data_IF_262003400368
#
_entry.id   IF_262003400368
#
_cell.length_a   1.000
_cell.length_b   1.000
_cell.length_c   1.000
_cell.angle_alpha   90.00
_cell.angle_beta   90.00
_cell.angle_gamma   90.00
#
_symmetry.space_group_name_H-M   'P 1'
#
loop_
_entity.id
_entity.type
_entity.pdbx_description
1 polymer ?
#
# COMPACT_ATOMS: atom_id res chain seq x y z
N UNK A 1 11.84 -0.20 47.50
CA UNK A 1 10.46 0.25 48.09
C UNK A 1 10.40 1.15 46.76
N UNK A 2 9.27 1.06 45.75
CA UNK A 2 8.50 1.97 44.60
C UNK A 2 8.07 3.03 45.29
N UNK A 3 8.33 4.08 44.74
CA UNK A 3 7.43 5.49 45.28
C UNK A 3 5.79 4.97 44.33
N UNK A 4 5.18 5.52 44.54
CA UNK A 4 3.29 5.51 44.32
C UNK A 4 2.80 6.86 44.78
N UNK A 5 1.96 6.91 43.79
CA UNK A 5 1.14 8.07 43.78
C UNK A 5 0.68 8.56 45.14
N UNK A 6 -0.16 7.47 45.71
CA UNK A 6 -1.03 7.47 47.65
C UNK A 6 0.17 8.70 48.16
N UNK A 7 1.66 9.01 48.13
CA UNK A 7 2.25 9.58 48.76
C UNK A 7 2.56 10.76 47.96
N UNK A 8 1.23 11.49 47.04
CA UNK A 8 1.75 12.43 46.17
C UNK A 8 1.29 13.66 47.03
N UNK A 9 1.67 14.95 46.65
CA UNK A 9 1.33 16.15 47.41
C UNK A 9 0.85 17.14 46.29
N UNK A 10 1.58 16.70 45.02
CA UNK A 10 1.59 17.82 43.88
C UNK A 10 2.31 17.47 42.53
N UNK A 11 1.63 17.67 41.53
CA UNK A 11 2.44 17.27 40.60
C UNK A 11 2.63 18.08 39.43
N UNK A 12 3.56 18.19 38.18
CA UNK A 12 3.80 19.21 37.24
C UNK A 12 3.52 18.34 36.33
N UNK A 13 3.04 19.05 35.04
CA UNK A 13 2.83 18.30 33.83
C UNK A 13 2.94 19.89 33.05
N UNK A 14 3.61 18.91 31.81
CA UNK A 14 3.68 19.97 30.54
C UNK A 14 3.47 19.25 29.33
N UNK A 15 2.85 19.77 28.58
CA UNK A 15 2.30 18.94 27.09
C UNK A 15 2.61 19.09 26.13
N UNK A 16 3.73 18.73 25.21
CA UNK A 16 3.72 19.29 24.42
C UNK A 16 3.58 18.47 22.75
N UNK A 17 3.89 19.06 21.96
CA UNK A 17 3.46 18.17 20.42
C UNK A 17 5.19 17.18 20.24
N UNK A 18 5.28 16.29 19.70
CA UNK A 18 7.08 15.46 19.41
C UNK A 18 7.43 16.16 18.62
N UNK A 19 6.92 16.67 17.69
CA UNK A 19 7.54 17.43 16.68
C UNK A 19 8.55 18.59 17.29
N UNK A 20 7.79 19.13 18.64
CA UNK A 20 8.14 20.33 19.33
C UNK A 20 7.09 22.21 18.49
N UNK A 21 6.15 20.81 17.22
CA UNK A 21 5.00 22.29 16.67
C UNK A 21 4.54 22.93 17.33
N UNK A 22 3.95 24.09 17.25
CA UNK A 22 3.13 24.62 18.19
C UNK A 22 1.59 24.61 17.80
N UNK A 23 1.42 24.32 16.15
CA UNK A 23 0.24 24.06 15.62
C UNK A 23 0.18 23.03 15.06
N UNK A 24 0.52 21.85 15.57
CA UNK A 24 0.28 20.71 14.60
C UNK A 24 -0.61 20.89 13.80
N UNK A 25 -0.84 19.74 12.89
CA UNK A 25 -1.46 19.27 11.76
C UNK A 25 -1.90 17.32 11.22
N UNK A 26 -2.60 17.31 11.28
CA UNK A 26 -3.20 16.08 10.84
C UNK A 26 -4.37 15.83 10.20
N UNK A 27 -4.05 14.35 9.47
CA UNK A 27 -5.59 14.75 8.55
C UNK A 27 -6.81 13.63 9.46
N UNK A 28 -7.84 14.09 9.55
CA UNK A 28 -9.13 13.25 10.12
C UNK A 28 -9.28 12.57 9.27
N UNK A 29 -8.92 11.48 9.35
CA UNK A 29 -9.12 9.89 8.79
C UNK A 29 -9.03 8.77 9.83
N UNK A 30 -9.11 9.15 10.90
CA UNK A 30 -8.92 7.96 12.02
C UNK A 30 -7.63 7.31 12.25
N UNK A 31 -6.70 7.44 11.79
CA UNK A 31 -5.78 6.50 11.33
C UNK A 31 -4.32 7.40 11.17
N UNK A 32 -4.58 8.79 10.83
CA UNK A 32 -3.60 9.68 11.27
C UNK A 32 -2.98 9.99 12.45
N UNK A 33 -1.81 9.68 12.99
CA UNK A 33 -1.85 9.86 14.30
C UNK A 33 -0.56 11.38 14.91
N UNK A 34 -0.57 12.15 15.62
CA UNK A 34 0.22 12.91 15.82
C UNK A 34 0.41 12.81 17.39
N UNK A 35 2.25 12.63 17.65
CA UNK A 35 2.76 11.85 18.79
C UNK A 35 2.78 13.15 19.36
N UNK A 36 2.39 13.12 20.68
CA UNK A 36 2.15 14.55 21.87
C UNK A 36 3.35 13.78 23.15
N UNK A 37 4.41 14.31 23.45
CA UNK A 37 5.14 14.16 24.59
C UNK A 37 4.38 15.18 26.25
N UNK A 38 4.17 13.97 27.07
CA UNK A 38 3.82 14.84 28.01
C UNK A 38 5.13 14.68 28.89
N UNK A 39 5.56 15.85 29.49
CA UNK A 39 6.91 15.61 31.05
C UNK A 39 6.14 15.67 32.15
N UNK A 40 6.46 14.42 32.46
CA UNK A 40 5.43 15.08 34.26
C UNK A 40 6.46 14.67 35.50
N UNK A 41 6.01 15.35 36.50
CA UNK A 41 7.29 15.17 37.53
C UNK A 41 6.08 15.33 38.80
N UNK A 42 6.50 14.16 39.79
CA UNK A 42 5.76 14.15 40.96
C UNK A 42 6.69 14.38 42.10
N UNK A 43 5.86 14.88 42.75
CA UNK A 43 6.17 15.61 44.46
C UNK A 43 5.72 15.47 45.60
N UNK A 44 6.46 15.14 46.25
CA UNK A 44 5.79 15.17 47.85
C UNK A 44 6.42 15.95 48.84
N UNK A 45 5.16 17.16 49.50
CA UNK A 45 5.69 17.53 50.51
C UNK A 45 6.59 16.89 51.70
N UNK A 46 7.06 17.17 52.39
CA UNK A 46 7.65 16.85 53.72
C UNK A 46 7.90 17.93 54.36
N UNK A 47 7.37 17.92 56.51
CA UNK A 47 7.75 18.75 57.27
C UNK A 47 9.00 19.45 57.04
N UNK A 48 8.57 20.81 57.10
CA UNK A 48 10.06 21.54 57.15
C UNK A 48 9.38 22.04 55.94
N UNK A 49 9.07 22.38 54.72
CA UNK A 49 8.52 22.53 53.43
C UNK A 49 9.52 22.43 52.39
N UNK A 50 10.31 21.53 52.71
CA UNK A 50 10.77 20.88 51.38
C UNK A 50 10.28 19.78 50.11
N UNK A 51 10.68 19.96 49.59
CA UNK A 51 9.72 19.13 47.91
C UNK A 51 10.66 17.58 48.05
N UNK A 52 10.41 16.43 47.88
CA UNK A 52 10.94 15.10 47.16
C UNK A 52 10.06 14.91 46.30
N UNK A 53 11.15 14.54 45.53
CA UNK A 53 10.55 14.11 44.13
C UNK A 53 10.44 12.50 44.06
N UNK A 54 9.09 11.81 43.35
CA UNK A 54 8.51 10.76 43.70
C UNK A 54 8.93 9.90 42.36
N UNK A 55 9.78 8.74 42.29
CA UNK A 55 10.39 7.88 41.27
C UNK A 55 9.25 6.88 40.93
N UNK A 56 8.03 7.65 40.43
CA UNK A 56 6.75 6.69 40.00
C UNK A 56 7.11 5.65 38.82
N UNK A 57 6.52 4.72 38.94
CA UNK A 57 7.20 3.48 37.59
C UNK A 57 6.24 4.08 36.04
N UNK A 58 6.92 3.86 35.09
CA UNK A 58 6.25 3.98 33.98
C UNK A 58 4.85 3.88 33.88
N UNK A 59 4.88 2.40 33.62
CA UNK A 59 3.31 1.78 33.99
C UNK A 59 2.22 2.28 34.95
N UNK A 60 2.65 3.01 36.18
CA UNK A 60 1.46 3.64 36.69
C UNK A 60 1.09 5.00 36.43
N UNK A 61 2.06 5.83 35.37
CA UNK A 61 1.86 6.87 34.97
C UNK A 61 1.32 6.67 33.68
N UNK A 62 1.16 5.22 33.42
CA UNK A 62 0.28 5.65 31.83
C UNK A 62 -0.83 4.83 32.16
N UNK A 63 -1.08 4.12 33.38
CA UNK A 63 -2.31 3.78 33.95
C UNK A 63 -3.08 4.97 34.34
N UNK A 64 -2.61 5.90 34.91
CA UNK A 64 -3.28 7.16 35.49
C UNK A 64 -3.65 8.32 34.39
N UNK A 65 -2.41 8.77 33.64
CA UNK A 65 -2.11 9.78 32.52
C UNK A 65 -3.53 9.38 31.38
N UNK A 66 -4.55 10.53 31.21
CA UNK A 66 -5.12 10.48 29.83
C UNK A 66 -4.80 12.11 28.89
N UNK A 67 -5.71 12.13 28.05
CA UNK A 67 -5.27 13.26 26.90
C UNK A 67 -7.40 13.71 27.24
N UNK A 68 -7.23 15.13 27.68
CA UNK A 68 -8.65 15.85 27.50
C UNK A 68 -8.84 16.98 26.65
N UNK A 69 -9.92 17.25 26.06
CA UNK A 69 -10.59 18.63 25.75
C UNK A 69 -9.70 19.53 26.96
N UNK A 70 -8.92 20.68 26.12
CA UNK A 70 -8.51 21.50 27.52
C UNK A 70 -9.69 22.54 27.58
N UNK A 71 -10.34 22.61 26.98
CA UNK A 71 -11.92 23.58 27.60
C UNK A 71 -12.61 23.01 28.15
N UNK A 72 -13.05 21.85 28.12
CA UNK A 72 -14.32 21.39 29.04
C UNK A 72 -13.72 20.56 30.01
N UNK A 73 -12.27 19.70 30.36
CA UNK A 73 -11.52 19.27 30.46
C UNK A 73 -12.27 17.17 30.36
N UNK A 74 -12.85 17.51 29.59
CA UNK A 74 -13.49 16.22 29.15
C UNK A 74 -12.76 15.16 28.77
N UNK A 75 -12.45 13.87 29.18
CA UNK A 75 -11.75 12.98 28.69
C UNK A 75 -11.70 12.67 26.95
N UNK A 76 -10.38 12.25 26.80
CA UNK A 76 -10.34 12.05 24.95
C UNK A 76 -10.77 10.47 24.65
N UNK A 77 -11.49 10.00 23.98
CA UNK A 77 -11.49 8.19 24.49
C UNK A 77 -10.44 7.56 23.55
N UNK A 78 -9.87 6.63 24.58
CA UNK A 78 -8.96 5.98 24.17
C UNK A 78 -9.31 4.91 23.55
N UNK A 79 -8.35 4.83 22.52
CA UNK A 79 -8.53 3.69 21.50
C UNK A 79 -9.54 3.52 20.76
N UNK A 80 -10.18 4.87 20.88
CA UNK A 80 -11.88 5.27 20.37
C UNK A 80 -11.59 4.88 18.74
N UNK A 81 -12.20 5.25 18.05
CA UNK A 81 -12.77 5.45 16.36
C UNK A 81 -13.61 6.31 16.20
N UNK A 82 -14.43 7.36 16.81
CA UNK A 82 -14.93 8.38 16.32
C UNK A 82 -14.94 9.59 17.22
N UNK A 83 -14.72 10.79 16.84
CA UNK A 83 -13.90 12.52 17.22
C UNK A 83 -12.38 11.95 17.95
N UNK A 84 -12.55 13.16 18.76
CA UNK A 84 -10.98 12.99 19.13
C UNK A 84 -10.26 12.05 20.16
N UNK A 85 -10.01 11.16 19.64
CA UNK A 85 -9.11 9.80 20.53
C UNK A 85 -7.97 9.73 20.82
N UNK A 86 -7.18 8.84 21.55
CA UNK A 86 -6.17 9.17 21.87
C UNK A 86 -5.66 7.18 21.77
N UNK A 87 -4.07 6.93 21.63
CA UNK A 87 -3.57 5.56 21.85
C UNK A 87 -2.14 5.67 22.78
N UNK A 88 -2.02 4.86 23.60
CA UNK A 88 -0.65 4.65 24.12
C UNK A 88 0.28 4.04 22.74
N UNK A 89 -0.17 3.35 22.12
CA UNK A 89 0.99 2.68 21.17
C UNK A 89 0.74 3.67 19.41
N UNK A 90 1.83 3.55 19.01
CA UNK A 90 2.60 4.14 17.63
C UNK A 90 2.07 3.10 16.68
N UNK A 91 0.78 3.92 15.44
CA UNK A 91 0.71 3.49 14.42
C UNK A 91 2.02 3.85 13.24
N UNK A 92 1.80 3.08 11.86
CA UNK A 92 2.33 3.38 11.22
C UNK A 92 2.51 5.01 10.25
N UNK A 93 1.37 5.30 10.26
CA UNK A 93 0.72 6.45 10.13
C UNK A 93 0.49 7.70 11.15
N UNK A 94 2.16 7.36 11.50
CA UNK A 94 2.17 8.76 13.09
C UNK A 94 2.94 9.75 12.18
N UNK A 95 2.65 10.30 11.31
CA UNK A 95 2.84 11.82 10.57
C UNK A 95 2.25 13.67 10.65
N UNK A 96 3.26 14.29 11.24
CA UNK A 96 2.72 15.46 10.79
C UNK A 96 2.77 16.06 9.76
N UNK A 97 1.14 16.58 8.77
CA UNK A 97 1.23 17.26 8.25
C UNK A 97 2.00 17.99 7.63
N UNK A 98 3.05 18.17 6.64
CA UNK A 98 4.22 19.56 6.91
C UNK A 98 3.54 21.21 6.13
N UNK A 99 3.58 21.70 6.93
CA UNK A 99 2.62 22.74 6.79
C UNK A 99 4.90 23.33 6.33
N UNK A 100 4.26 24.72 5.19
CA UNK A 100 4.91 25.39 4.69
C UNK A 100 5.98 26.10 5.46
N UNK A 101 6.41 25.60 6.37
CA UNK A 101 7.91 26.29 7.59
C UNK A 101 8.83 25.46 7.39
N UNK A 102 9.81 25.77 6.31
CA UNK A 102 11.30 25.15 6.51
C UNK A 102 11.96 24.53 7.96
N UNK A 103 12.16 23.16 7.25
CA UNK A 103 12.88 21.99 7.61
C UNK A 103 12.91 21.56 9.01
N UNK A 104 12.48 20.47 9.14
CA UNK A 104 12.62 19.68 10.37
C UNK A 104 13.71 19.03 9.45
N UNK A 105 14.64 18.54 10.24
CA UNK A 105 15.91 18.02 10.72
C UNK A 105 15.27 16.82 11.28
N UNK A 106 15.36 16.08 11.07
CA UNK A 106 14.92 14.88 11.64
C UNK A 106 15.77 15.04 13.24
N UNK A 107 14.42 15.36 14.06
CA UNK A 107 15.79 15.99 15.36
C UNK A 107 15.10 14.53 16.35
N UNK A 108 16.27 13.99 16.43
CA UNK A 108 17.00 13.03 17.17
C UNK A 108 16.27 12.97 18.96
N UNK A 109 15.56 12.44 19.31
CA UNK A 109 14.70 12.38 20.85
C UNK A 109 15.42 13.52 21.35
N UNK A 110 14.79 14.48 21.61
CA UNK A 110 15.82 15.27 22.14
C UNK A 110 16.30 15.02 23.48
N UNK A 111 18.04 14.95 23.76
CA UNK A 111 18.35 14.72 24.43
C UNK A 111 18.28 14.55 26.01
N UNK A 112 17.93 13.66 26.91
CA UNK A 112 16.85 13.39 28.24
C UNK A 112 17.40 14.70 28.85
N UNK A 113 16.18 15.36 29.00
CA UNK A 113 16.05 16.75 30.17
C UNK A 113 16.96 15.66 31.57
N UNK A 114 18.23 16.89 31.82
CA UNK A 114 19.02 16.83 32.34
C UNK A 114 17.96 16.44 33.73
N UNK A 115 19.13 15.12 34.55
CA UNK A 115 18.05 14.63 35.10
C UNK A 115 17.54 14.94 36.09
N UNK A 116 16.54 15.36 36.43
CA UNK A 116 15.68 16.21 37.57
C UNK A 116 14.26 15.67 37.86
N UNK A 117 14.54 14.46 37.74
CA UNK A 117 13.40 13.44 38.31
C UNK A 117 11.94 13.30 37.46
N UNK A 118 11.88 13.71 36.36
CA UNK A 118 11.11 14.07 35.42
C UNK A 118 10.91 12.40 34.38
N UNK A 119 9.63 12.51 34.05
CA UNK A 119 9.36 11.01 33.25
C UNK A 119 8.61 12.14 32.14
N UNK A 120 9.33 11.21 31.04
CA UNK A 120 8.72 11.26 29.61
C UNK A 120 7.86 10.43 28.84
N UNK A 121 6.13 11.00 28.51
CA UNK A 121 5.33 9.82 28.15
C UNK A 121 4.73 10.35 26.77
N UNK A 122 4.77 9.34 26.10
CA UNK A 122 4.49 10.06 24.97
C UNK A 122 3.09 9.01 24.88
N UNK A 123 1.89 10.04 24.34
CA UNK A 123 0.60 9.16 23.60
C UNK A 123 0.07 9.87 21.85
N UNK A 124 -0.47 9.50 21.22
CA UNK A 124 -1.00 8.89 19.91
C UNK A 124 -2.68 9.71 20.16
N UNK A 125 -2.21 11.22 19.60
CA UNK A 125 -3.36 11.94 19.16
C UNK A 125 -4.14 11.60 17.46
N UNK A 126 -5.22 11.20 17.68
CA UNK A 126 -6.20 11.23 16.29
C UNK A 126 -8.13 11.46 16.73
N UNK A 127 -7.98 11.49 15.10
CA UNK A 127 -9.42 12.34 14.95
C UNK A 127 -10.15 11.60 13.48
N UNK A 128 -11.40 11.93 13.50
CA UNK A 128 -12.47 11.58 12.03
C UNK A 128 -13.16 13.09 12.45
N UNK A 129 -12.77 13.99 12.62
CA UNK A 129 -13.47 15.35 12.89
C UNK A 129 -12.72 16.03 12.54
N UNK A 130 -13.39 17.03 11.48
CA UNK A 130 -12.47 18.13 10.22
C UNK A 130 -12.94 19.51 11.75
N UNK A 131 -11.56 19.87 12.61
CA UNK A 131 -11.85 20.91 13.26
C UNK A 131 -10.57 21.00 14.21
N UNK A 132 -9.95 22.54 14.78
CA UNK A 132 -9.48 22.44 15.73
C UNK A 132 -9.11 22.20 17.00
N UNK A 133 -8.79 21.70 17.67
CA UNK A 133 -9.14 21.11 19.40
C UNK A 133 -7.25 21.60 20.03
N UNK A 134 -7.65 21.79 21.08
CA UNK A 134 -6.76 21.62 22.68
C UNK A 134 -6.55 20.84 23.00
N UNK A 135 -5.51 20.02 23.01
CA UNK A 135 -5.36 19.15 23.40
C UNK A 135 -4.63 19.18 25.01
N UNK A 136 -4.87 18.85 26.48
CA UNK A 136 -4.68 18.52 26.87
C UNK A 136 -4.25 17.36 28.54
N UNK A 137 -3.25 17.56 28.88
CA UNK A 137 -3.43 15.96 30.03
C UNK A 137 -3.87 15.99 31.18
N UNK A 138 -4.49 15.21 31.70
CA UNK A 138 -4.98 15.09 32.84
C UNK A 138 -4.23 13.58 33.78
N UNK A 139 -4.29 13.66 34.88
CA UNK A 139 -4.07 13.28 35.70
C UNK A 139 -5.07 12.38 36.99
N UNK A 140 -5.94 11.17 36.81
CA UNK A 140 -6.52 10.73 37.94
C UNK A 140 -5.74 10.26 38.52
N UNK A 141 -6.38 9.51 39.66
CA UNK A 141 -5.99 8.93 40.85
C UNK A 141 -7.32 7.97 41.70
N UNK A 142 -7.04 7.08 41.80
CA UNK A 142 -7.76 5.78 42.71
C UNK A 142 -8.33 6.45 43.41
N UNK A 143 -7.26 7.83 44.29
CA UNK A 143 -8.14 8.13 45.46
C UNK A 143 -8.87 9.47 45.26
N UNK A 144 -9.37 9.61 43.81
CA UNK A 144 -10.14 10.68 43.39
C UNK A 144 -9.53 11.75 42.93
N UNK A 145 -8.12 12.15 43.55
CA UNK A 145 -7.16 13.31 43.21
C UNK A 145 -7.12 13.52 41.79
N UNK A 146 -7.16 14.99 41.38
CA UNK A 146 -7.53 15.15 39.62
C UNK A 146 -6.44 16.21 39.72
N UNK A 147 -5.77 16.01 38.50
CA UNK A 147 -4.57 16.91 38.01
C UNK A 147 -4.82 17.15 36.82
N UNK A 148 -4.94 18.49 36.03
CA UNK A 148 -5.23 19.08 34.74
C UNK A 148 -4.20 19.95 34.10
N UNK A 149 -3.89 19.96 32.92
CA UNK A 149 -3.25 21.38 32.56
C UNK A 149 -4.54 22.03 31.73
N UNK A 150 -6.13 21.24 31.26
CA UNK A 150 -7.13 21.85 30.93
C UNK A 150 -7.42 23.63 31.69
N UNK A 151 -7.77 24.18 30.59
CA UNK A 151 -8.38 25.40 31.40
C UNK A 151 -9.34 25.86 32.43
N UNK A 152 -9.92 24.89 33.27
CA UNK A 152 -10.53 24.11 34.10
C UNK A 152 -9.26 23.66 35.38
N UNK A 153 -7.92 23.93 35.44
CA UNK A 153 -7.49 23.82 36.32
C UNK A 153 -7.38 24.35 37.52
N UNK A 154 -7.20 23.83 38.28
CA UNK A 154 -6.94 24.72 39.89
C UNK A 154 -6.00 24.15 40.17
N UNK A 155 -4.44 25.38 40.68
CA UNK A 155 -3.44 25.41 41.03
C UNK A 155 -2.30 24.62 40.18
N UNK A 156 -2.55 23.95 38.74
CA UNK A 156 -1.91 23.30 37.87
C UNK A 156 -1.51 24.74 36.89
N UNK A 157 -0.23 24.69 36.17
CA UNK A 157 -0.25 25.70 34.84
C UNK A 157 -1.17 25.29 33.96
N UNK A 158 -2.15 26.06 33.22
CA UNK A 158 -2.89 25.94 32.10
C UNK A 158 -1.95 25.82 30.81
N UNK A 159 -1.78 24.74 29.97
CA UNK A 159 -0.94 24.22 29.27
C UNK A 159 -2.01 23.03 28.48
N UNK A 160 -1.51 23.19 26.34
CA UNK A 160 -2.21 22.79 26.30
C UNK A 160 -1.49 22.62 24.94
N UNK A 161 -2.05 21.67 23.68
CA UNK A 161 -1.31 21.94 21.88
C UNK A 161 -2.65 22.06 21.82
N UNK A 162 -2.43 22.84 20.41
CA UNK A 162 -3.79 23.20 19.35
C UNK A 162 -3.33 22.33 18.03
N UNK A 163 -4.00 21.13 18.09
CA UNK A 163 -4.23 20.30 17.05
C UNK A 163 -5.04 20.73 16.25
N UNK A 164 -4.85 21.07 14.89
CA UNK A 164 -5.71 21.11 13.37
C UNK A 164 -5.88 20.22 12.81
N UNK A 165 -6.79 19.21 12.57
CA UNK A 165 -7.55 18.20 12.19
C UNK A 165 -8.22 18.64 10.34
N UNK A 166 -7.52 18.29 9.31
CA UNK A 166 -8.08 18.71 8.13
C UNK A 166 -8.52 17.56 7.75
N UNK A 167 -9.37 18.02 6.28
CA UNK A 167 -9.62 16.88 5.69
C UNK A 167 -9.17 16.19 4.88
N UNK A 168 -8.97 14.63 5.05
CA UNK A 168 -7.89 13.72 4.17
C UNK A 168 -7.93 13.82 2.76
N UNK A 169 -6.35 13.69 2.47
CA UNK A 169 -6.71 13.97 0.88
C UNK A 169 -7.31 13.18 0.03
N UNK A 170 -7.45 13.64 -1.07
CA UNK A 170 -8.65 12.74 -1.97
C UNK A 170 -7.54 12.66 -3.24
N UNK A 171 -7.57 11.29 -3.49
CA UNK A 171 -6.53 10.80 -4.75
C UNK A 171 -7.45 11.24 -6.15
N UNK A 172 -8.23 12.39 -6.22
CA UNK A 172 -8.83 12.43 -7.77
C UNK A 172 -7.68 12.24 -9.06
N UNK A 173 -8.22 11.79 -10.21
CA UNK A 173 -6.93 10.69 -10.59
C UNK A 173 -5.93 11.85 -11.71
N UNK A 174 -6.35 12.66 -11.58
CA UNK A 174 -5.36 13.98 -12.99
C UNK A 174 -3.84 14.44 -12.28
N UNK A 175 -3.92 14.40 -11.12
CA UNK A 175 -3.17 15.65 -10.60
C UNK A 175 -2.58 14.73 -9.42
N UNK A 176 -3.09 13.67 -8.66
CA UNK A 176 -2.83 13.01 -7.46
C UNK A 176 -1.38 11.65 -7.73
N UNK A 177 -2.03 11.30 -9.06
CA UNK A 177 -1.06 10.25 -9.38
C UNK A 177 -0.20 10.30 -10.67
N UNK A 178 1.13 9.60 -10.85
CA UNK A 178 2.01 10.05 -11.77
C UNK A 178 2.33 8.42 -12.41
N UNK A 179 1.76 8.20 -13.96
CA UNK A 179 2.39 7.22 -14.32
C UNK A 179 3.16 7.45 -15.32
N UNK A 180 4.30 6.52 -14.80
CA UNK A 180 5.46 6.24 -15.93
C UNK A 180 5.49 5.23 -16.24
N UNK A 181 5.76 4.99 -18.06
CA UNK A 181 5.50 3.80 -18.55
C UNK A 181 7.26 3.61 -19.15
N UNK A 182 7.58 1.96 -18.73
CA UNK A 182 9.57 2.04 -19.17
C UNK A 182 9.17 2.01 -20.51
N UNK A 183 10.35 1.64 -21.00
CA UNK A 183 10.51 0.96 -22.25
C UNK A 183 10.22 -0.69 -22.93
N UNK A 184 10.19 -1.01 -23.57
CA UNK A 184 10.21 -1.80 -24.16
C UNK A 184 11.20 -3.05 -24.01
N UNK A 185 11.36 -4.22 -23.52
CA UNK A 185 12.70 -5.15 -22.94
C UNK A 185 12.04 -6.40 -23.88
N UNK A 186 13.59 -6.86 -24.57
CA UNK A 186 13.02 -7.77 -25.67
C UNK A 186 13.69 -9.01 -24.36
N UNK A 187 12.40 -10.14 -24.14
CA UNK A 187 12.98 -11.03 -23.63
C UNK A 187 13.32 -12.09 -24.38
N UNK A 188 12.47 -12.30 -25.68
CA UNK A 188 13.07 -13.48 -26.58
C UNK A 188 12.47 -12.62 -27.80
N UNK A 189 13.75 -13.02 -29.12
CA UNK A 189 13.76 -12.88 -30.09
C UNK A 189 13.12 -14.25 -31.41
N UNK A 190 13.27 -15.16 -30.39
CA UNK A 190 13.29 -16.84 -30.63
C UNK A 190 12.33 -17.47 -30.08
N UNK A 191 11.31 -18.22 -30.77
CA UNK A 191 10.41 -19.04 -29.92
C UNK A 191 10.50 -20.34 -30.45
N UNK A 192 10.74 -21.64 -29.67
CA UNK A 192 10.99 -22.82 -29.61
C UNK A 192 9.47 -23.99 -29.68
N UNK A 193 9.28 -23.97 -30.96
CA UNK A 193 7.91 -24.64 -31.24
C UNK A 193 8.10 -25.92 -30.88
N UNK A 194 7.46 -27.05 -30.02
CA UNK A 194 7.05 -28.01 -29.93
C UNK A 194 5.70 -28.87 -30.60
N UNK A 195 6.15 -29.11 -31.56
CA UNK A 195 5.54 -30.21 -32.85
C UNK A 195 4.47 -31.31 -32.27
N UNK A 196 3.14 -31.12 -31.69
CA UNK A 196 2.39 -32.31 -31.49
C UNK A 196 1.98 -33.18 -32.97
N UNK A 197 2.52 -33.74 -34.03
CA UNK A 197 2.02 -34.64 -34.88
C UNK A 197 1.90 -35.65 -34.26
N UNK A 198 0.80 -36.40 -34.28
CA UNK A 198 0.08 -37.59 -33.98
C UNK A 198 1.03 -38.97 -34.07
N UNK A 199 2.36 -38.35 -34.81
CA UNK A 199 3.55 -39.62 -35.07
C UNK A 199 4.88 -39.34 -35.10
N UNK A 200 5.46 -37.98 -34.62
CA UNK A 200 6.70 -37.89 -33.98
C UNK A 200 6.93 -37.71 -32.32
N UNK A 201 7.04 -38.81 -31.85
CA UNK A 201 7.71 -38.69 -30.47
C UNK A 201 8.52 -37.74 -29.98
N UNK A 202 9.31 -37.29 -31.20
CA UNK A 202 10.44 -36.79 -30.63
C UNK A 202 10.47 -35.31 -31.38
N UNK A 203 9.55 -34.93 -31.67
CA UNK A 203 9.12 -33.49 -31.71
C UNK A 203 10.27 -32.54 -32.57
N UNK A 204 10.07 -32.56 -33.97
CA UNK A 204 11.16 -31.38 -34.45
C UNK A 204 11.32 -29.98 -33.95
N UNK A 205 12.32 -29.00 -33.37
CA UNK A 205 11.90 -27.94 -33.25
C UNK A 205 12.30 -27.27 -34.40
N UNK A 206 12.05 -25.94 -33.96
CA UNK A 206 11.59 -25.04 -35.54
C UNK A 206 11.50 -23.80 -34.80
N UNK A 207 11.90 -23.08 -35.23
CA UNK A 207 12.48 -21.52 -34.73
C UNK A 207 11.52 -20.92 -35.73
N UNK A 208 9.79 -19.87 -34.67
CA UNK A 208 9.90 -19.29 -35.93
C UNK A 208 9.74 -17.50 -35.63
N UNK A 209 9.88 -16.56 -36.41
CA UNK A 209 10.31 -15.22 -35.93
C UNK A 209 9.05 -14.79 -34.96
N UNK A 210 9.01 -14.52 -33.56
CA UNK A 210 8.00 -13.68 -33.08
C UNK A 210 8.88 -13.47 -31.61
N UNK A 211 8.48 -11.80 -31.49
CA UNK A 211 8.99 -11.11 -30.53
C UNK A 211 7.96 -11.10 -28.86
N UNK A 212 8.71 -11.61 -27.98
CA UNK A 212 7.70 -11.93 -26.82
C UNK A 212 8.85 -10.71 -26.08
N UNK A 213 8.34 -9.48 -25.30
CA UNK A 213 8.59 -8.24 -24.59
C UNK A 213 7.85 -7.96 -23.65
N UNK A 214 8.06 -6.93 -22.34
CA UNK A 214 7.46 -6.71 -21.40
C UNK A 214 7.95 -5.36 -21.08
N UNK A 215 6.99 -4.23 -20.56
CA UNK A 215 7.59 -3.41 -20.07
C UNK A 215 7.10 -3.03 -18.98
N UNK A 216 7.83 -2.28 -17.77
CA UNK A 216 7.14 -2.26 -16.69
C UNK A 216 6.38 -0.43 -16.50
N UNK A 217 5.03 -0.51 -16.22
CA UNK A 217 4.18 0.64 -15.81
C UNK A 217 4.59 1.02 -14.13
N UNK A 218 4.97 2.20 -13.81
CA UNK A 218 5.13 2.56 -12.67
C UNK A 218 4.06 3.79 -12.55
N UNK A 219 2.75 3.29 -11.34
CA UNK A 219 2.09 4.08 -10.79
C UNK A 219 2.71 4.87 -9.63
N UNK A 220 2.29 6.51 -8.88
CA UNK A 220 3.38 6.66 -8.02
C UNK A 220 2.63 7.68 -7.59
N UNK A 221 2.45 8.27 -6.07
CA UNK A 221 1.44 9.47 -5.72
C UNK A 221 2.83 11.00 -6.04
N UNK A 222 1.66 11.48 -6.93
CA UNK A 222 2.43 13.15 -7.09
C UNK A 222 2.46 14.10 -5.99
N UNK A 223 1.99 13.95 -5.02
CA UNK A 223 1.73 14.83 -3.99
C UNK A 223 3.45 14.99 -3.11
N UNK A 224 4.25 13.82 -3.29
CA UNK A 224 5.08 13.72 -2.64
C UNK A 224 5.14 12.65 -1.09
N UNK A 225 3.99 12.15 -1.36
CA UNK A 225 3.47 11.14 -0.28
C UNK A 225 4.02 9.99 -0.81
N UNK A 226 4.01 8.70 -0.09
CA UNK A 226 4.90 7.64 -0.12
C UNK A 226 3.42 6.49 0.26
N UNK A 227 3.39 5.36 -0.30
CA UNK A 227 2.30 4.26 -0.47
C UNK A 227 3.10 3.31 0.90
N UNK A 228 2.14 3.35 1.70
CA UNK A 228 2.45 2.68 2.99
C UNK A 228 1.63 1.60 2.86
N UNK A 229 0.82 1.14 2.44
CA UNK A 229 -0.08 -0.17 1.99
C UNK A 229 -0.68 0.11 0.56
N UNK A 230 -0.93 -1.15 -0.14
CA UNK A 230 -1.59 -1.32 -1.01
C UNK A 230 -2.14 -3.23 -1.67
N UNK A 231 -3.18 -2.97 -2.14
CA UNK A 231 -3.74 -4.26 -2.24
C UNK A 231 -4.44 -4.53 -3.47
N UNK A 232 -4.79 -5.53 -4.06
CA UNK A 232 -5.62 -5.94 -5.28
C UNK A 232 -6.80 -6.14 -4.92
N UNK A 233 -7.97 -5.37 -4.70
CA UNK A 233 -9.22 -5.69 -4.81
C UNK A 233 -10.14 -6.35 -5.97
N UNK A 234 -9.55 -6.33 -6.73
CA UNK A 234 -10.34 -6.88 -8.40
C UNK A 234 -9.52 -7.02 -9.72
N UNK A 235 -9.07 -7.88 -9.87
CA UNK A 235 -8.76 -8.43 -11.15
C UNK A 235 -9.72 -8.11 -11.70
N UNK A 236 -9.33 -7.76 -13.40
CA UNK A 236 -10.74 -7.47 -14.56
C UNK A 236 -11.16 -9.04 -14.71
N UNK A 237 -10.46 -10.04 -13.91
CA UNK A 237 -10.99 -11.49 -14.29
C UNK A 237 -12.04 -11.63 -13.15
N UNK A 238 -13.08 -12.24 -13.41
CA UNK A 238 -13.97 -12.88 -12.65
C UNK A 238 -13.64 -14.41 -11.76
N UNK A 239 -13.99 -14.27 -10.03
CA UNK A 239 -13.33 -15.23 -9.30
C UNK A 239 -13.91 -16.71 -9.46
N UNK A 240 -14.68 -16.96 -10.42
CA UNK A 240 -15.53 -18.14 -11.06
C UNK A 240 -15.17 -18.38 -12.18
N UNK A 241 -13.76 -17.62 -12.91
CA UNK A 241 -12.88 -18.61 -14.11
C UNK A 241 -11.79 -19.08 -13.53
N UNK A 242 -12.18 -20.42 -13.65
CA UNK A 242 -10.82 -21.63 -13.19
C UNK A 242 -9.23 -20.90 -13.92
N UNK A 243 -8.91 -20.20 -12.87
CA UNK A 243 -7.53 -19.90 -13.57
C UNK A 243 -6.47 -21.67 -13.39
N UNK A 244 -6.16 -21.40 -14.65
CA UNK A 244 -5.24 -22.50 -15.15
C UNK A 244 -4.24 -22.71 -14.61
N UNK A 245 -3.14 -23.63 -13.89
CA UNK A 245 -1.80 -23.79 -13.48
C UNK A 245 -1.04 -23.56 -14.16
N UNK A 246 -0.50 -22.56 -14.71
CA UNK A 246 0.17 -22.32 -16.26
C UNK A 246 0.74 -20.78 -15.58
N UNK A 247 0.21 -20.07 -14.73
CA UNK A 247 0.84 -19.37 -14.18
C UNK A 247 1.52 -19.15 -12.87
N UNK A 248 2.46 -18.05 -12.85
CA UNK A 248 2.76 -17.92 -11.39
C UNK A 248 1.75 -18.00 -10.16
N UNK A 249 2.19 -19.27 -9.56
CA UNK A 249 1.20 -19.18 -8.09
C UNK A 249 -0.64 -19.28 -7.93
N UNK A 250 -0.73 -19.78 -9.64
CA UNK A 250 -2.38 -19.58 -9.98
C UNK A 250 -3.07 -18.50 -9.77
N UNK A 251 -2.52 -17.19 -10.11
CA UNK A 251 -2.42 -15.65 -10.39
C UNK A 251 -2.78 -15.91 -11.71
N UNK A 252 -4.34 -15.15 -11.93
CA UNK A 252 -4.36 -14.97 -13.61
C UNK A 252 -3.86 -13.56 -14.10
N UNK A 253 -3.25 -12.99 -15.38
CA UNK A 253 -3.36 -11.62 -15.88
C UNK A 253 -4.39 -10.73 -15.24
N UNK A 254 -4.40 -10.01 -14.77
CA UNK A 254 -5.27 -8.72 -14.87
C UNK A 254 -5.97 -8.55 -15.94
N UNK A 255 -5.79 -8.40 -17.21
CA UNK A 255 -6.30 -8.76 -18.88
C UNK A 255 -5.50 -9.26 -19.72
N UNK A 256 -6.33 -8.93 -20.74
CA UNK A 256 -5.47 -10.19 -21.77
C UNK A 256 -6.10 -9.08 -23.33
N UNK A 257 -5.74 -8.81 -23.61
CA UNK A 257 -5.96 -7.91 -25.77
C UNK A 257 -5.09 -8.17 -26.77
N UNK A 258 -6.50 -8.90 -27.47
CA UNK A 258 -5.74 -9.05 -28.51
C UNK A 258 -5.55 -7.62 -29.59
N UNK A 259 -4.60 -7.68 -30.62
CA UNK A 259 -4.37 -6.11 -31.51
C UNK A 259 -4.06 -6.64 -32.19
N UNK A 260 -4.17 -5.88 -33.49
CA UNK A 260 -3.43 -5.99 -34.67
C UNK A 260 -2.69 -4.48 -35.76
N UNK A 261 -1.93 -4.91 -36.77
CA UNK A 261 -1.48 -3.33 -37.34
C UNK A 261 -0.73 -4.19 -38.27
N UNK A 262 -0.18 -3.15 -39.40
CA UNK A 262 0.83 -4.02 -40.73
C UNK A 262 1.68 -4.69 -40.13
N UNK A 263 1.92 -4.79 -39.37
CA UNK A 263 3.29 -5.32 -38.62
C UNK A 263 3.04 -7.00 -38.39
N UNK A 264 2.05 -6.97 -37.81
CA UNK A 264 1.59 -8.23 -37.47
C UNK A 264 0.13 -8.33 -36.33
N UNK A 265 0.02 -9.87 -35.57
CA UNK A 265 -0.51 -9.63 -34.64
C UNK A 265 -0.19 -9.78 -33.06
N UNK A 266 -0.74 -8.69 -32.18
CA UNK A 266 0.01 -8.33 -31.02
C UNK A 266 -1.12 -9.24 -29.61
N UNK A 267 -0.68 -9.64 -28.75
CA UNK A 267 -1.37 -10.03 -27.57
C UNK A 267 -0.59 -9.38 -26.32
N UNK A 268 -1.69 -8.68 -26.05
CA UNK A 268 -1.30 -7.90 -24.23
C UNK A 268 -1.36 -8.39 -23.39
N UNK A 269 -0.68 -8.51 -22.59
CA UNK A 269 -1.26 -9.17 -21.33
C UNK A 269 -0.63 -8.46 -19.46
N UNK A 270 -1.46 -8.30 -18.86
CA UNK A 270 -1.12 -7.23 -18.27
C UNK A 270 -1.38 -8.00 -17.01
N UNK A 271 -0.40 -7.63 -15.91
CA UNK A 271 -0.39 -8.32 -14.77
C UNK A 271 -0.50 -6.84 -13.57
N UNK A 272 -1.10 -6.87 -12.59
CA UNK A 272 -0.81 -5.75 -12.07
C UNK A 272 -0.16 -6.07 -10.37
N UNK A 273 0.54 -5.87 -9.98
CA UNK A 273 0.99 -5.87 -8.24
C UNK A 273 0.00 -6.55 -7.73
N UNK A 274 0.17 -7.85 -7.16
CA UNK A 274 -0.78 -8.16 -5.72
C UNK A 274 0.32 -8.46 -4.56
N UNK A 275 -0.31 -8.93 -3.93
CA UNK A 275 -0.22 -8.50 -2.60
C UNK A 275 1.41 -9.20 -2.21
N UNK A 276 1.97 -8.50 -1.37
CA UNK A 276 3.31 -8.19 -0.86
C UNK A 276 4.13 -9.96 -1.33
N UNK A 277 5.76 -9.85 -2.28
CA UNK A 277 6.03 -10.61 -1.80
C UNK A 277 5.39 -12.03 -3.25
N UNK A 278 4.69 -11.89 -3.83
CA UNK A 278 4.01 -12.49 -4.84
C UNK A 278 4.93 -12.21 -6.22
N UNK A 279 4.70 -13.29 -6.60
CA UNK A 279 5.65 -13.51 -8.58
C UNK A 279 4.22 -13.03 -9.46
N UNK A 280 4.86 -12.09 -10.26
CA UNK A 280 4.04 -11.70 -11.51
C UNK A 280 4.97 -11.53 -12.53
N UNK A 281 3.75 -12.33 -13.40
CA UNK A 281 3.99 -12.21 -14.92
C UNK A 281 3.91 -13.66 -15.45
N UNK A 282 4.82 -14.37 -16.37
CA UNK A 282 4.82 -15.93 -17.00
C UNK A 282 5.57 -16.46 -16.13
N UNK A 283 5.47 -18.11 -15.88
CA UNK A 283 6.03 -19.03 -15.35
C UNK A 283 7.38 -19.60 -16.46
N UNK A 284 8.01 -19.68 -16.08
CA UNK A 284 9.16 -20.02 -17.35
C UNK A 284 8.44 -21.52 -18.03
N UNK A 285 7.76 -22.26 -17.47
CA UNK A 285 6.90 -23.41 -18.27
C UNK A 285 5.83 -23.28 -18.20
N UNK A 286 4.71 -21.96 -19.44
CA UNK A 286 3.87 -22.26 -19.35
C UNK A 286 3.14 -23.78 -19.83
N UNK A 287 2.15 -23.90 -19.47
CA UNK A 287 1.04 -25.46 -19.41
C UNK A 287 2.17 -26.43 -19.48
N UNK A 288 2.77 -26.98 -19.11
CA UNK A 288 3.46 -28.01 -18.72
C UNK A 288 2.46 -29.47 -18.69
N UNK A 289 1.60 -29.49 -18.38
CA UNK A 289 -0.39 -30.39 -18.76
C UNK A 289 -1.04 -30.22 -20.11
N UNK A 290 -0.34 -31.00 -20.79
CA UNK A 290 -1.03 -30.89 -22.42
C UNK A 290 -2.30 -31.73 -23.06
N UNK A 291 -2.72 -31.37 -21.75
CA UNK A 291 -4.26 -32.38 -21.54
C UNK A 291 -5.82 -31.14 -21.97
N UNK A 292 -5.42 -31.20 -23.28
CA UNK A 292 -6.47 -30.60 -24.25
C UNK A 292 -6.74 -29.08 -24.67
N UNK A 293 -6.61 -29.16 -25.62
CA UNK A 293 -7.02 -27.44 -26.61
C UNK A 293 -8.20 -26.86 -26.13
N UNK A 294 -9.09 -27.43 -25.89
CA UNK A 294 -10.45 -27.04 -25.79
C UNK A 294 -10.96 -27.08 -24.16
N UNK A 295 -10.57 -26.31 -23.27
CA UNK A 295 -11.45 -25.99 -21.93
C UNK A 295 -12.03 -24.89 -22.01
N UNK A 296 -13.09 -24.95 -21.29
CA UNK A 296 -14.14 -23.84 -21.36
C UNK A 296 -13.23 -23.10 -19.79
N UNK A 297 -12.76 -21.66 -20.14
CA UNK A 297 -12.12 -21.17 -19.13
C UNK A 297 -11.31 -19.57 -20.03
N UNK A 298 -10.73 -19.04 -18.74
CA UNK A 298 -9.56 -18.06 -19.31
C UNK A 298 -8.77 -18.73 -20.39
N UNK A 299 -8.65 -17.82 -21.87
CA UNK A 299 -8.94 -18.56 -22.84
C UNK A 299 -6.77 -19.24 -22.99
N UNK A 300 -6.88 -20.55 -23.00
CA UNK A 300 -6.01 -21.56 -23.44
C UNK A 300 -5.32 -20.90 -24.81
N UNK A 301 -3.86 -20.37 -24.43
CA UNK A 301 -3.33 -19.84 -25.44
C UNK A 301 -2.83 -21.27 -26.46
N UNK A 302 -2.81 -20.91 -27.90
CA UNK A 302 -2.29 -21.97 -28.35
C UNK A 302 -2.70 -21.32 -29.78
N UNK A 303 -1.76 -21.94 -31.16
CA UNK A 303 -1.50 -21.30 -32.42
C UNK A 303 -2.09 -22.04 -33.44
N UNK A 304 -2.69 -21.53 -34.49
CA UNK A 304 -3.66 -22.53 -35.53
C UNK A 304 -2.38 -22.43 -36.81
N UNK A 305 -2.22 -23.20 -37.80
CA UNK A 305 -1.72 -22.97 -39.19
C UNK A 305 -2.93 -21.94 -40.00
N UNK A 306 -3.56 -22.56 -39.17
CA UNK A 306 -4.99 -22.09 -40.05
C UNK A 306 -5.09 -20.79 -39.90
N UNK A 307 -5.82 -19.75 -41.09
CA UNK A 307 -5.75 -18.57 -40.88
C UNK A 307 -6.99 -17.78 -40.27
N UNK A 308 -8.02 -19.21 -39.85
CA UNK A 308 -9.63 -18.68 -39.40
C UNK A 308 -9.46 -18.86 -37.25
N UNK A 309 -7.96 -19.69 -37.01
CA UNK A 309 -7.76 -20.44 -35.76
C UNK A 309 -8.36 -21.88 -35.77
N UNK A 310 -9.01 -22.09 -36.80
CA UNK A 310 -9.44 -23.80 -36.51
C UNK A 310 -8.71 -24.64 -36.25
N UNK A 311 -9.05 -25.65 -35.38
CA UNK A 311 -8.26 -27.03 -35.29
C UNK A 311 -8.15 -27.45 -36.83
N UNK A 312 -7.18 -27.85 -37.23
CA UNK A 312 -6.34 -28.64 -38.98
C UNK A 312 -5.64 -29.71 -38.28
N UNK A 313 -5.40 -30.38 -37.31
CA UNK A 313 -4.60 -31.42 -36.96
C UNK A 313 -3.17 -30.89 -37.00
N UNK A 314 -2.65 -29.77 -37.43
CA UNK A 314 -1.55 -29.25 -37.18
C UNK A 314 -1.69 -28.07 -35.93
N UNK A 315 -2.46 -28.01 -35.53
CA UNK A 315 -3.06 -27.00 -34.56
C UNK A 315 -2.07 -27.57 -33.03
N UNK A 316 -1.41 -26.36 -32.82
CA UNK A 316 -0.48 -26.26 -31.48
C UNK A 316 -0.48 -25.68 -30.49
N UNK A 317 -0.45 -26.31 -29.33
CA UNK A 317 -0.34 -25.80 -28.20
C UNK A 317 0.81 -25.44 -28.40
N UNK A 318 1.08 -23.81 -27.91
CA UNK A 318 2.72 -23.24 -28.22
C UNK A 318 2.60 -22.46 -26.91
N UNK A 319 4.00 -22.15 -25.97
CA UNK A 319 4.24 -21.60 -25.35
C UNK A 319 5.14 -20.51 -25.15
N UNK A 320 5.89 -19.28 -25.43
CA UNK A 320 7.30 -19.27 -25.19
C UNK A 320 8.01 -19.59 -24.25
N UNK A 321 8.85 -20.19 -24.45
CA UNK A 321 10.31 -20.53 -23.64
C UNK A 321 11.18 -19.41 -23.77
N UNK A 322 11.42 -18.64 -22.50
CA UNK A 322 11.77 -17.72 -21.93
C UNK A 322 13.80 -17.94 -22.01
N UNK A 323 14.47 -17.38 -23.19
CA UNK A 323 15.72 -18.14 -23.45
C UNK A 323 16.32 -18.18 -22.01
N UNK A 324 16.78 -18.87 -21.62
CA UNK A 324 17.54 -18.97 -19.84
C UNK A 324 18.59 -17.82 -19.99
N UNK A 325 19.06 -16.79 -20.80
CA UNK A 325 19.86 -16.30 -20.78
C UNK A 325 19.21 -14.48 -21.24
N UNK A 326 18.19 -14.52 -20.70
CA UNK A 326 17.25 -13.33 -20.73
C UNK A 326 15.79 -13.09 -20.44
N UNK A 327 15.36 -12.34 -19.99
CA UNK A 327 15.82 -12.33 -18.21
C UNK A 327 15.65 -13.65 -17.57
N UNK A 328 16.35 -14.31 -16.79
CA UNK A 328 16.23 -15.56 -15.97
C UNK A 328 15.17 -15.87 -15.29
N UNK A 329 14.55 -14.85 -15.00
CA UNK A 329 13.48 -14.75 -14.45
C UNK A 329 12.12 -13.76 -15.30
N UNK A 330 11.04 -14.49 -16.33
CA UNK A 330 10.28 -13.28 -16.69
C UNK A 330 9.34 -12.70 -15.59
N UNK A 331 9.20 -12.87 -14.37
CA UNK A 331 8.36 -12.43 -13.36
C UNK A 331 9.23 -11.69 -12.19
N UNK A 332 8.29 -10.73 -11.43
CA UNK A 332 9.14 -10.02 -10.81
C UNK A 332 8.19 -10.12 -9.49
N UNK A 333 9.09 -9.75 -8.23
CA UNK A 333 8.27 -9.55 -6.76
C UNK A 333 8.09 -8.68 -6.75
N UNK A 334 6.42 -8.81 -6.35
CA UNK A 334 5.48 -7.76 -4.95
C UNK A 334 6.44 -6.93 -4.24
N UNK A 335 6.54 -5.45 -4.02
CA UNK A 335 7.06 -5.01 -2.76
C UNK A 335 6.20 -3.99 -2.57
N UNK A 336 6.30 -4.41 -0.91
CA UNK A 336 5.18 -3.98 0.22
C UNK A 336 5.74 -2.47 0.60
N UNK A 337 7.10 -2.32 0.18
CA UNK A 337 7.89 -1.23 0.34
C UNK A 337 7.96 -0.17 -0.40
N UNK A 338 7.87 -0.21 -1.77
CA UNK A 338 7.83 0.26 -3.05
C UNK A 338 6.77 1.93 -2.99
N UNK A 339 7.32 2.58 -2.89
CA UNK A 339 6.70 4.02 -3.66
C UNK A 339 5.80 3.72 -4.45
N UNK A 340 5.17 2.96 -5.11
CA UNK A 340 4.91 3.12 -6.43
C UNK A 340 4.22 1.36 -6.50
N UNK A 341 2.64 1.73 -7.54
CA UNK A 341 2.63 0.13 -8.18
C UNK A 341 3.26 0.14 -9.32
N UNK A 342 3.40 -1.17 -9.41
CA UNK A 342 3.68 -1.83 -10.61
C UNK A 342 2.41 -2.33 -11.79
N UNK A 343 2.65 -1.97 -12.62
CA UNK A 343 1.73 -2.71 -13.75
C UNK A 343 2.85 -3.27 -15.15
N UNK A 344 3.43 -4.81 -15.64
CA UNK A 344 4.07 -5.73 -16.12
C UNK A 344 3.13 -5.82 -17.11
N UNK A 345 3.40 -5.09 -18.64
CA UNK A 345 2.60 -5.38 -19.85
C UNK A 345 3.74 -6.25 -20.59
N UNK A 346 3.22 -7.30 -20.48
CA UNK A 346 3.93 -8.23 -21.68
C UNK A 346 3.55 -8.32 -22.79
N UNK A 347 4.28 -8.85 -23.59
CA UNK A 347 3.26 -8.66 -25.19
C UNK A 347 4.35 -10.00 -26.09
N UNK A 348 3.06 -10.26 -26.74
CA UNK A 348 3.71 -11.46 -27.76
C UNK A 348 3.38 -10.81 -28.98
N UNK A 349 4.35 -10.65 -30.15
CA UNK A 349 3.85 -10.26 -31.19
C UNK A 349 4.19 -11.15 -32.12
N UNK A 350 3.30 -11.27 -33.26
CA UNK A 350 3.44 -12.28 -34.33
C UNK A 350 3.35 -12.02 -35.86
N UNK A 351 4.77 -11.86 -36.15
CA UNK A 351 4.18 -10.94 -37.52
C UNK A 351 3.77 -11.36 -38.36
N UNK A 352 3.64 -10.89 -39.70
CA UNK A 352 2.63 -11.27 -40.50
C UNK A 352 3.36 -12.32 -41.71
N UNK A 353 4.70 -12.66 -41.06
CA UNK A 353 5.39 -13.45 -41.74
C UNK A 353 5.49 -15.32 -41.45
N UNK A 354 4.93 -15.13 -39.95
CA UNK A 354 5.34 -16.38 -39.61
C UNK A 354 4.42 -17.36 -39.65
N UNK A 355 3.13 -17.46 -40.58
CA UNK A 355 2.29 -18.34 -40.94
C UNK A 355 1.53 -18.46 -39.60
N UNK A 356 1.44 -18.39 -38.77
CA UNK A 356 0.99 -18.25 -37.50
C UNK A 356 -0.21 -17.92 -36.90
N UNK A 357 -1.43 -18.25 -36.63
CA UNK A 357 -2.91 -17.92 -36.72
C UNK A 357 -3.23 -17.83 -35.13
N UNK A 358 -4.13 -16.74 -34.49
CA UNK A 358 -4.64 -16.91 -33.48
C UNK A 358 -5.53 -18.43 -33.13
N UNK A 359 -5.27 -18.86 -32.47
CA UNK A 359 -5.95 -20.17 -31.99
C UNK A 359 -7.95 -19.59 -31.81
N UNK A 360 -9.07 -20.01 -32.61
CA UNK A 360 -9.77 -19.76 -32.65
C UNK A 360 -10.75 -19.67 -30.87
N UNK A 361 -9.99 -20.30 -29.82
CA UNK A 361 -10.41 -20.26 -28.55
C UNK A 361 -9.40 -19.93 -27.79
N UNK A 362 -8.24 -19.25 -28.17
CA UNK A 362 -7.58 -18.20 -28.02
C UNK A 362 -8.39 -17.12 -27.80
N UNK A 363 -8.76 -15.92 -28.23
CA UNK A 363 -9.50 -14.95 -28.26
C UNK A 363 -10.18 -14.81 -27.08
N UNK A 364 -9.43 -13.94 -26.48
CA UNK A 364 -9.89 -13.24 -25.01
C UNK A 364 -11.90 -13.08 -25.86
N UNK A 365 -12.77 -12.92 -25.55
CA UNK A 365 -14.36 -13.38 -25.45
C UNK A 365 -14.66 -12.92 -24.52
N UNK A 366 -15.62 -12.24 -24.04
CA UNK A 366 -16.53 -11.02 -22.82
C UNK A 366 -16.42 -10.23 -22.62
N UNK A 367 -17.44 -9.78 -21.66
CA UNK A 367 -17.05 -8.45 -21.36
C UNK A 367 -15.92 -7.97 -20.01
N UNK A 368 -15.49 -9.14 -19.70
CA UNK A 368 -14.86 -9.14 -18.61
C UNK A 368 -13.32 -8.76 -18.88
N UNK A 369 -13.32 -9.03 -20.13
CA UNK A 369 -11.76 -8.46 -20.89
C UNK A 369 -11.42 -7.01 -20.55
N UNK A 370 -12.62 -6.72 -20.42
CA UNK A 370 -12.70 -5.03 -20.67
C UNK A 370 -12.62 -3.84 -18.86
N UNK A 371 -13.02 -5.19 -18.33
CA UNK A 371 -13.08 -4.74 -16.88
C UNK A 371 -12.09 -4.36 -15.87
N UNK A 372 -12.04 -3.08 -15.47
CA UNK A 372 -10.62 -2.34 -14.93
C UNK A 372 -10.39 -3.25 -13.59
N UNK A 373 -9.29 -3.24 -13.27
CA UNK A 373 -8.31 -3.77 -12.31
C UNK A 373 -8.62 -2.78 -10.95
N UNK A 374 -8.92 -2.88 -10.00
CA UNK A 374 -8.88 -1.80 -8.79
C UNK A 374 -7.68 -2.09 -7.63
N UNK A 375 -7.14 -1.51 -7.59
CA UNK A 375 -6.31 -1.27 -6.31
C UNK A 375 -6.54 -0.14 -5.12
N UNK A 376 -6.41 -1.17 -4.37
CA UNK A 376 -6.89 -0.07 -2.75
C UNK A 376 -5.57 -0.08 -2.58
N UNK A 377 -4.93 1.22 -1.56
CA UNK A 377 -4.07 2.04 -1.29
C UNK A 377 -4.47 2.99 0.08
N UNK A 378 -3.52 2.87 0.59
CA UNK A 378 -3.02 3.79 2.22
C UNK A 378 -1.85 4.46 1.82
N UNK A 379 -1.67 5.79 1.93
CA UNK A 379 -0.36 6.74 2.17
C UNK A 379 -0.13 6.54 3.25
N UNK A 380 0.98 7.03 3.87
CA UNK A 380 1.99 7.09 4.50
C UNK A 380 1.73 8.11 5.92
N UNK A 381 0.35 8.95 5.30
CA UNK A 381 -0.33 9.82 6.68
C UNK A 381 -1.69 8.60 6.47
N UNK A 382 -2.25 7.81 5.90
CA UNK A 382 -3.71 7.14 6.13
C UNK A 382 -4.90 7.57 5.54
N UNK A 383 -4.42 7.97 4.46
CA UNK A 383 -5.42 8.51 3.73
C UNK A 383 -5.19 7.40 2.36
N UNK A 384 -6.89 6.88 2.33
CA UNK A 384 -7.19 5.47 1.60
C UNK A 384 -8.01 6.18 0.56
N UNK A 385 -7.18 5.56 -0.59
CA UNK A 385 -7.94 5.44 -1.68
C UNK A 385 -8.58 4.17 -2.42
N UNK A 386 -9.31 3.99 -3.51
CA UNK A 386 -9.31 3.10 -4.57
C UNK A 386 -8.90 3.46 -6.34
N UNK A 387 -8.00 2.87 -6.73
CA UNK A 387 -7.57 3.44 -8.12
C UNK A 387 -8.31 1.95 -9.14
N UNK A 388 -9.00 2.84 -10.29
CA UNK A 388 -9.18 1.72 -11.06
C UNK A 388 -8.24 2.07 -12.36
N UNK A 389 -7.50 1.01 -13.06
CA UNK A 389 -6.65 0.85 -13.90
C UNK A 389 -7.31 -0.02 -15.22
N UNK A 390 -8.20 0.91 -15.99
CA UNK A 390 -8.10 0.51 -17.54
C UNK A 390 -7.01 0.45 -18.44
N UNK A 391 -7.16 -1.01 -19.21
CA UNK A 391 -6.45 -1.60 -20.03
C UNK A 391 -6.36 -1.03 -21.48
N UNK A 392 -5.58 -0.61 -22.20
CA UNK A 392 -5.87 -0.04 -23.86
C UNK A 392 -6.02 -1.03 -24.61
N UNK A 393 -6.79 -1.04 -25.74
CA UNK A 393 -7.27 -1.91 -26.97
C UNK A 393 -6.21 -1.42 -28.09
N UNK A 394 -4.65 -1.27 -27.44
CA UNK A 394 -3.46 -1.04 -28.87
C UNK A 394 -1.93 -1.96 -28.42
N UNK A 395 -1.14 -1.40 -29.47
CA UNK A 395 0.06 -2.29 -29.66
C UNK A 395 0.59 -1.69 -28.58
N UNK A 396 0.66 -0.98 -27.88
CA UNK A 396 1.80 0.05 -26.81
C UNK A 396 1.02 -0.69 -25.65
N UNK A 397 0.32 -1.31 -25.38
CA UNK A 397 -0.30 -2.25 -24.45
C UNK A 397 -0.30 -1.32 -22.87
N UNK A 398 -0.74 0.09 -23.79
CA UNK A 398 -1.16 1.21 -22.91
C UNK A 398 -2.09 0.77 -21.30
N UNK A 399 -1.80 1.56 -20.00
CA UNK A 399 -3.18 1.62 -19.20
C UNK A 399 -3.19 3.24 -19.46
N UNK A 400 -4.79 3.20 -18.54
CA UNK A 400 -5.63 4.94 -17.95
C UNK A 400 -5.91 4.36 -16.76
N UNK A 401 -5.79 5.44 -15.83
CA UNK A 401 -6.15 5.86 -14.81
C UNK A 401 -7.93 6.56 -14.53
N UNK A 402 -8.50 5.68 -13.84
CA UNK A 402 -9.99 6.11 -13.88
C UNK A 402 -10.21 6.53 -12.45
N UNK A 403 -10.65 7.72 -12.19
CA UNK A 403 -10.98 7.86 -10.77
C UNK A 403 -12.17 6.74 -10.23
N UNK A 404 -12.51 6.24 -8.85
CA UNK A 404 -13.52 5.61 -8.24
C UNK A 404 -14.30 6.47 -7.48
#
# INVERSE_FOLDING_TARGET
MTDSFKDLTSVELTIQAASGSAAPHIYANGRNQLAIEIIAKAVKAVDGGDEVILNIPTEEWLRCLSLCHAASDEKLTRDGNKGWCFSKTKNEYCREIPNNVISADETQPSQNPRDTGSVSIQFFVYTDDINTNRIAVRLDLDDGRHFTTSDLANGAEKMSVPVTAVTPFKYDTQNALKMTAGEWEINSEYFERRSQIKYDPHGHWTTNNCVVRHKKISISLNNGYELAYKEMRSQGIPSYYQVLNWLTQKEGAAAMKLTNDAQGGYLNTWYVEPANGLDMGYEYYLNSNYEGMGQEGWPAFYFSGEPDGEYDGSTWVYWPRFSGKNPTNPYSKASASDTQFLVYCYQLHIPNSSELYWGKHCRPSGGEIAKPAVIYFIDNYGNENELSIEFSNDTDGGISLLPN
#
